data_IF_300533924385
#
_entry.id   IF_300533924385
#
_cell.length_a   1.000
_cell.length_b   1.000
_cell.length_c   1.000
_cell.angle_alpha   90.00
_cell.angle_beta   90.00
_cell.angle_gamma   90.00
#
_symmetry.space_group_name_H-M   'P 1'
#
loop_
_entity.id
_entity.type
_entity.pdbx_description
1 polymer ?
#
# COMPACT_ATOMS: atom_id res chain seq x y z
N UNK A 1 -1.36 10.50 -9.78
CA UNK A 1 -0.18 10.51 -9.07
C UNK A 1 -0.34 10.45 -7.64
N UNK A 2 -1.08 9.23 -6.66
CA UNK A 2 -1.00 8.54 -5.82
C UNK A 2 0.02 7.23 -5.82
N UNK A 3 0.32 7.08 -6.02
CA UNK A 3 1.45 6.16 -7.06
C UNK A 3 2.44 4.86 -5.97
N UNK A 4 2.46 5.26 -4.65
CA UNK A 4 2.72 4.39 -3.65
C UNK A 4 1.80 3.86 -3.17
N UNK A 5 1.16 4.08 -2.26
CA UNK A 5 -0.55 3.91 -1.13
C UNK A 5 -1.51 3.05 -2.58
N UNK A 6 -1.18 3.20 -3.87
CA UNK A 6 -2.30 2.65 -4.95
C UNK A 6 -1.76 1.22 -5.53
N UNK A 7 -0.02 1.19 -5.69
CA UNK A 7 0.71 0.34 -6.05
C UNK A 7 0.68 -0.59 -5.07
N UNK A 8 1.12 -0.43 -3.99
CA UNK A 8 0.79 -1.00 -2.46
C UNK A 8 -0.20 -1.85 -2.45
N UNK A 9 -1.82 -1.30 -2.38
CA UNK A 9 -2.41 -1.31 -1.92
C UNK A 9 -2.87 -2.45 -3.44
N UNK A 10 -2.65 -2.18 -4.83
CA UNK A 10 -3.06 -3.08 -5.36
C UNK A 10 -2.28 -4.20 -5.64
N UNK A 11 -0.78 -3.77 -5.46
CA UNK A 11 -0.02 -5.50 -5.13
C UNK A 11 -0.67 -6.54 -4.19
N UNK A 12 -1.33 -5.67 -2.73
CA UNK A 12 -1.68 -6.17 -1.71
C UNK A 12 -3.22 -6.87 -2.17
N UNK A 13 -3.91 -6.22 -2.70
CA UNK A 13 -5.46 -6.60 -3.33
C UNK A 13 -4.62 -7.88 -4.03
N UNK A 14 -4.07 -8.04 -5.53
CA UNK A 14 -3.57 -8.89 -6.13
C UNK A 14 -3.19 -9.96 -5.49
N UNK A 15 -2.18 -9.74 -4.30
CA UNK A 15 -1.59 -11.20 -3.53
C UNK A 15 -3.12 -11.64 -3.18
N UNK A 16 -3.89 -10.95 -2.20
CA UNK A 16 -5.12 -11.62 -1.49
C UNK A 16 -6.07 -12.05 -2.17
N UNK A 17 -6.14 -11.44 -3.30
CA UNK A 17 -7.55 -11.97 -4.46
C UNK A 17 -6.77 -13.27 -4.90
N UNK A 18 -5.70 -13.80 -5.07
CA UNK A 18 -5.21 -14.90 -5.86
C UNK A 18 -5.06 -15.98 -5.05
N UNK A 19 -4.85 -15.42 -3.85
CA UNK A 19 -5.12 -16.64 -2.47
C UNK A 19 -6.26 -17.25 -1.99
N UNK A 20 -7.36 -16.14 -2.15
CA UNK A 20 -8.81 -16.47 -1.68
C UNK A 20 -9.11 -17.09 -3.45
N UNK A 21 -8.83 -17.00 -4.49
CA UNK A 21 -9.55 -17.40 -5.67
C UNK A 21 -9.06 -18.75 -6.29
N UNK A 22 -7.54 -19.34 -5.76
CA UNK A 22 -6.75 -20.33 -5.39
C UNK A 22 -7.95 -21.55 -4.68
N UNK A 23 -8.14 -20.52 -3.41
CA UNK A 23 -8.91 -21.20 -2.42
C UNK A 23 -10.56 -21.69 -2.53
N UNK A 24 -11.17 -20.95 -3.58
CA UNK A 24 -12.69 -21.19 -3.60
C UNK A 24 -13.27 -20.20 -2.92
N UNK A 25 -12.63 -19.46 -2.06
CA UNK A 25 -13.20 -18.65 -0.93
C UNK A 25 -13.99 -17.42 -1.33
N UNK A 26 -13.90 -17.05 -3.03
CA UNK A 26 -14.43 -15.49 -2.72
C UNK A 26 -15.29 -15.91 -4.45
N UNK A 27 -16.65 -15.62 -4.55
CA UNK A 27 -17.21 -15.12 -6.08
C UNK A 27 -16.55 -14.23 -7.21
N UNK A 28 -16.43 -14.18 -7.89
CA UNK A 28 -16.24 -12.71 -8.94
C UNK A 28 -17.26 -11.62 -8.48
N UNK A 29 -17.87 -11.54 -8.31
CA UNK A 29 -18.95 -10.67 -7.66
C UNK A 29 -18.60 -10.11 -6.41
N UNK A 30 -18.34 -10.51 -5.21
CA UNK A 30 -17.35 -10.60 -3.69
C UNK A 30 -16.11 -9.65 -4.06
N UNK A 31 -15.72 -10.32 -5.05
CA UNK A 31 -13.93 -9.70 -5.39
C UNK A 31 -14.33 -8.57 -5.88
N UNK A 32 -15.39 -8.08 -6.59
CA UNK A 32 -15.62 -6.67 -7.71
C UNK A 32 -16.53 -6.00 -6.70
N UNK A 33 -17.12 -6.37 -5.57
CA UNK A 33 -17.60 -5.23 -5.20
C UNK A 33 -16.28 -4.65 -3.65
N UNK A 34 -16.04 -5.69 -3.32
CA UNK A 34 -14.55 -5.35 -2.50
C UNK A 34 -14.01 -4.38 -2.98
N UNK A 35 -13.39 -4.62 -3.83
CA UNK A 35 -12.46 -3.98 -4.97
C UNK A 35 -12.88 -2.45 -5.20
N UNK A 36 -14.06 -2.18 -5.36
CA UNK A 36 -14.85 -1.21 -5.70
C UNK A 36 -14.96 -0.57 -4.26
N UNK A 37 -14.57 -1.00 -2.79
CA UNK A 37 -15.09 -0.21 -1.64
C UNK A 37 -13.80 0.40 -1.81
N UNK A 38 -12.49 -0.58 -1.79
CA UNK A 38 -10.95 -0.40 -1.28
C UNK A 38 -11.03 0.28 -2.27
N UNK A 39 -11.13 1.10 -3.69
CA UNK A 39 -11.08 2.20 -4.63
C UNK A 39 -11.42 3.19 -4.63
N UNK A 40 -12.51 3.35 -3.85
CA UNK A 40 -13.45 4.60 -3.64
C UNK A 40 -12.38 5.35 -2.03
N UNK A 41 -12.02 5.20 -1.56
CA UNK A 41 -11.19 4.99 -0.21
C UNK A 41 -9.74 5.50 -0.95
N UNK A 42 -9.05 4.66 -1.53
CA UNK A 42 -7.91 5.01 -2.10
C UNK A 42 -7.88 6.29 -3.09
N UNK A 43 -8.48 6.14 -3.79
CA UNK A 43 -9.05 7.60 -4.68
C UNK A 43 -9.62 8.69 -3.64
N UNK A 44 -9.83 8.63 -2.48
CA UNK A 44 -10.20 9.65 -1.93
C UNK A 44 -9.08 10.42 -1.25
N UNK A 45 -7.87 10.22 -0.98
CA UNK A 45 -7.26 10.18 -0.44
C UNK A 45 -6.14 11.59 -0.51
N UNK A 46 -6.31 12.57 0.04
CA UNK A 46 -5.60 13.82 0.45
C UNK A 46 -4.13 13.87 -0.85
N UNK A 47 -3.72 13.95 -1.69
CA UNK A 47 -2.69 13.12 -3.04
C UNK A 47 -1.71 14.01 -2.75
N UNK A 48 -0.78 12.97 -2.04
CA UNK A 48 0.58 12.68 -1.47
C UNK A 48 1.30 13.81 -2.52
N UNK A 49 0.90 14.08 -4.05
CA UNK A 49 0.75 15.49 -5.01
C UNK A 49 1.50 16.50 -5.15
N UNK A 50 0.78 17.02 -3.49
CA UNK A 50 1.11 18.77 -3.41
C UNK A 50 2.49 18.82 -2.90
N UNK A 51 3.65 17.66 -3.07
CA UNK A 51 5.15 17.71 -2.74
C UNK A 51 5.68 18.73 -3.88
N UNK A 52 6.63 18.87 -3.99
CA UNK A 52 7.35 19.59 -5.11
C UNK A 52 7.74 18.07 -6.23
N UNK A 53 7.92 18.84 -7.81
CA UNK A 53 8.06 17.75 -8.79
C UNK A 53 9.61 16.89 -8.51
N UNK A 54 10.17 17.44 -7.67
CA UNK A 54 11.80 16.72 -7.59
C UNK A 54 11.29 16.05 -6.56
N UNK A 55 10.30 15.70 -5.53
CA UNK A 55 9.97 14.90 -4.47
C UNK A 55 9.36 14.31 -5.29
N UNK A 56 8.40 13.74 -6.33
CA UNK A 56 8.04 13.28 -6.48
C UNK A 56 8.71 12.14 -7.33
N UNK A 57 9.70 12.88 -8.19
CA UNK A 57 10.50 12.17 -9.19
C UNK A 57 11.83 10.96 -8.33
N UNK A 58 11.63 11.91 -7.34
CA UNK A 58 13.09 11.49 -5.92
C UNK A 58 12.21 10.17 -5.71
N UNK A 59 11.27 10.10 -5.07
CA UNK A 59 10.51 8.80 -4.51
C UNK A 59 10.43 7.67 -5.33
N UNK A 60 9.80 8.10 -6.61
CA UNK A 60 9.54 6.96 -7.38
C UNK A 60 10.72 5.64 -7.49
N UNK A 61 12.08 6.37 -7.78
CA UNK A 61 12.82 4.80 -8.00
C UNK A 61 12.82 3.97 -6.65
N UNK A 62 13.06 4.16 -5.07
CA UNK A 62 12.98 3.84 -4.27
C UNK A 62 11.82 2.88 -4.00
N UNK A 63 10.69 3.44 -3.99
CA UNK A 63 9.09 2.34 -3.89
C UNK A 63 9.07 1.90 -4.64
N UNK A 64 9.34 1.78 -6.50
CA UNK A 64 9.46 0.84 -7.58
C UNK A 64 10.74 -0.30 -7.26
N UNK A 65 11.63 -0.24 -6.58
CA UNK A 65 12.74 -0.67 -5.55
C UNK A 65 11.95 -1.88 -4.83
N UNK A 66 11.78 -1.06 -3.86
CA UNK A 66 11.08 -1.59 -2.46
C UNK A 66 9.97 -2.80 -3.40
N UNK A 67 8.85 -1.85 -3.91
CA UNK A 67 7.70 -3.09 -4.66
C UNK A 67 8.32 -4.56 -5.48
N UNK A 68 9.50 -4.06 -6.29
CA UNK A 68 9.95 -5.02 -6.90
C UNK A 68 10.68 -5.97 -6.35
N UNK A 69 10.57 -5.36 -4.58
CA UNK A 69 11.83 -6.96 -3.02
C UNK A 69 10.12 -7.43 -3.11
N UNK A 70 9.03 -6.66 -2.70
CA UNK A 70 8.15 -7.85 -2.36
C UNK A 70 7.12 -9.10 -2.99
N UNK A 71 7.50 -8.54 -4.44
CA UNK A 71 6.88 -9.62 -5.41
C UNK A 71 7.71 -10.91 -5.77
N UNK A 72 9.02 -10.75 -5.21
CA UNK A 72 10.03 -11.41 -5.57
C UNK A 72 10.03 -12.85 -3.95
N UNK A 73 9.06 -13.33 -3.97
CA UNK A 73 8.47 -14.17 -2.84
C UNK A 73 9.74 -15.46 -2.49
N UNK A 74 10.86 -15.23 -2.72
CA UNK A 74 11.83 -16.12 -2.22
C UNK A 74 12.54 -16.12 -0.77
N UNK A 75 11.87 -15.41 -0.25
CA UNK A 75 12.48 -15.19 1.70
C UNK A 75 14.47 -14.77 1.59
N UNK A 76 14.28 -14.47 0.41
CA UNK A 76 16.61 -14.77 0.31
C UNK A 76 16.86 -13.79 -0.35
N UNK A 77 16.20 -12.51 -0.38
CA UNK A 77 16.48 -10.99 -0.12
C UNK A 77 15.88 -10.32 0.93
N UNK A 78 17.38 -10.26 1.72
CA UNK A 78 17.07 -9.33 2.95
C UNK A 78 16.37 -8.53 2.64
N UNK A 79 15.21 -8.08 3.71
CA UNK A 79 14.49 -6.67 3.46
C UNK A 79 15.35 -5.80 3.39
N UNK A 80 15.95 -5.06 2.19
CA UNK A 80 16.44 -3.92 2.52
C UNK A 80 15.59 -2.43 2.88
N UNK A 81 15.60 -2.08 4.00
CA UNK A 81 15.04 -1.03 4.19
C UNK A 81 15.11 0.07 3.44
N UNK A 82 13.39 0.53 2.83
CA UNK A 82 13.21 1.29 2.03
C UNK A 82 14.44 2.66 2.38
N UNK A 83 14.93 3.35 3.76
CA UNK A 83 15.64 4.40 3.86
C UNK A 83 17.12 3.79 3.20
N UNK A 84 17.61 2.22 2.88
CA UNK A 84 18.23 2.19 2.69
C UNK A 84 18.73 2.48 1.10
N UNK A 85 17.08 2.07 0.19
CA UNK A 85 16.85 2.59 -1.16
C UNK A 85 17.23 3.53 -1.30
N UNK A 86 16.82 4.98 -0.36
CA UNK A 86 16.67 6.25 -0.57
C UNK A 86 18.18 6.95 -0.62
N UNK A 87 19.05 6.16 0.22
CA UNK A 87 20.70 6.68 0.56
C UNK A 87 21.47 6.11 -0.64
N UNK A 88 21.42 4.88 -0.92
CA UNK A 88 22.29 4.35 -2.21
C UNK A 88 21.62 4.74 -3.25
N UNK A 89 20.43 5.41 -3.64
CA UNK A 89 20.47 6.34 -4.79
C UNK A 89 20.56 7.53 -4.80
N UNK A 90 20.59 8.49 -5.91
CA UNK A 90 20.74 9.98 -5.92
C UNK A 90 19.69 10.59 -4.66
N UNK A 91 19.50 10.09 -4.39
CA UNK A 91 18.16 11.10 -3.24
C UNK A 91 18.73 11.04 -1.84
N UNK A 92 19.97 10.89 -1.60
CA UNK A 92 20.25 10.99 0.36
C UNK A 92 19.82 12.07 0.95
N UNK A 93 19.34 13.26 -0.28
CA UNK A 93 19.23 14.39 0.28
C UNK A 93 18.05 14.41 1.25
N UNK A 94 17.04 13.53 0.83
CA UNK A 94 15.61 13.60 1.29
C UNK A 94 15.49 13.01 2.87
N UNK A 95 16.87 11.99 3.52
CA UNK A 95 17.10 11.63 4.38
C UNK A 95 17.77 13.05 5.33
N UNK A 96 18.79 13.57 4.70
CA UNK A 96 19.24 14.58 5.52
C UNK A 96 18.47 15.97 5.79
N UNK A 97 17.63 16.29 4.67
CA UNK A 97 16.35 17.57 5.28
C UNK A 97 15.11 16.70 5.95
N UNK A 98 14.92 15.47 6.18
CA UNK A 98 14.11 14.70 6.77
C UNK A 98 12.51 15.12 5.64
N UNK A 99 12.68 14.93 4.32
CA UNK A 99 11.65 14.87 3.65
C UNK A 99 11.31 13.12 3.69
N UNK A 100 12.06 12.58 3.31
CA UNK A 100 11.76 11.53 3.65
C UNK A 100 10.48 10.95 4.80
N UNK A 101 11.14 11.46 6.06
CA UNK A 101 10.14 11.01 7.17
C UNK A 101 8.83 11.59 6.71
N UNK A 102 8.57 12.50 6.29
CA UNK A 102 7.47 13.58 6.16
C UNK A 102 6.83 12.55 4.96
N UNK A 103 7.52 11.90 4.14
CA UNK A 103 7.14 10.79 3.15
C UNK A 103 6.51 9.50 3.84
N UNK A 104 7.13 8.71 4.85
CA UNK A 104 7.00 7.99 5.75
C UNK A 104 5.23 8.63 6.35
N UNK A 105 5.56 9.64 6.95
CA UNK A 105 4.22 9.88 8.05
C UNK A 105 3.26 9.67 7.06
N UNK A 106 3.16 10.33 5.62
CA UNK A 106 1.87 10.38 4.90
C UNK A 106 1.51 8.99 4.50
N UNK A 107 2.26 8.57 4.12
CA UNK A 107 1.76 7.10 3.54
C UNK A 107 1.27 6.86 5.22
N UNK A 108 1.66 6.56 5.97
CA UNK A 108 0.98 5.87 7.70
C UNK A 108 -0.51 6.58 7.63
N UNK A 109 -0.50 7.93 7.70
CA UNK A 109 -2.14 8.79 7.44
C UNK A 109 -2.81 8.02 6.19
N UNK A 110 -1.87 8.07 4.99
CA UNK A 110 -2.78 7.09 4.13
C UNK A 110 -3.59 5.60 4.86
N UNK A 111 -2.60 5.17 4.72
CA UNK A 111 -3.03 3.77 5.22
C UNK A 111 -3.80 3.68 6.62
N UNK A 112 -3.71 4.53 7.30
CA UNK A 112 -4.64 4.63 8.80
C UNK A 112 -6.74 5.29 7.72
N UNK A 113 -6.25 5.68 6.95
CA UNK A 113 -7.20 6.86 6.31
C UNK A 113 -8.30 5.79 5.23
N UNK A 114 -7.43 4.69 5.15
CA UNK A 114 -7.83 3.89 3.89
C UNK A 114 -8.90 2.67 4.98
N UNK A 115 -7.91 1.95 5.99
CA UNK A 115 -8.55 1.65 6.56
C UNK A 115 -9.84 1.95 7.83
N UNK A 116 -10.07 3.25 8.06
CA UNK A 116 -11.18 3.89 8.75
C UNK A 116 -11.89 4.30 7.21
N UNK A 117 -11.53 3.90 6.73
CA UNK A 117 -12.68 4.31 4.77
C UNK A 117 -13.31 2.96 4.78
N UNK A 118 -12.53 2.07 5.03
CA UNK A 118 -12.97 0.71 4.29
C UNK A 118 -13.77 0.23 6.23
N UNK A 119 -13.63 0.46 7.22
CA UNK A 119 -14.26 0.54 8.59
C UNK A 119 -15.61 1.01 7.47
N UNK A 120 -16.06 2.16 7.73
CA UNK A 120 -17.25 2.81 7.45
C UNK A 120 -17.74 2.52 6.32
N UNK A 121 -17.39 1.76 5.41
CA UNK A 121 -17.87 1.31 4.33
C UNK A 121 -18.19 0.17 4.22
N UNK A 122 -17.96 -0.77 5.45
CA UNK A 122 -18.01 -2.16 5.78
C UNK A 122 -19.19 -1.85 6.93
N UNK A 123 -19.44 -0.90 7.49
CA UNK A 123 -20.95 -0.90 8.39
C UNK A 123 -21.72 -0.25 7.61
N UNK A 124 -21.45 0.77 6.67
CA UNK A 124 -22.99 1.35 6.08
C UNK A 124 -23.31 0.78 4.79
N UNK A 125 -21.82 0.00 3.90
CA UNK A 125 -22.68 -0.09 3.04
C UNK A 125 -22.87 -1.68 2.74
N UNK A 126 -23.50 -2.52 4.08
CA UNK A 126 -23.46 -3.47 4.65
C UNK A 126 -22.77 -5.10 3.49
N UNK A 127 -21.55 -4.98 3.56
CA UNK A 127 -21.24 -6.23 2.48
C UNK A 127 -21.36 -7.15 3.03
N UNK A 128 -21.13 -8.27 2.37
CA UNK A 128 -21.40 -9.43 2.34
C UNK A 128 -19.84 -10.31 3.35
N UNK A 129 -20.17 -11.39 4.56
CA UNK A 129 -18.84 -11.14 5.18
C UNK A 129 -18.09 -11.55 4.73
N UNK A 130 -17.82 -12.65 3.68
CA UNK A 130 -16.74 -12.59 2.79
C UNK A 130 -16.30 -11.38 2.12
N UNK A 131 -16.89 -10.26 1.85
CA UNK A 131 -16.34 -8.93 1.17
C UNK A 131 -15.53 -8.69 2.41
N UNK A 132 -16.18 -8.56 3.66
CA UNK A 132 -15.36 -7.70 4.63
C UNK A 132 -14.17 -8.57 5.17
N UNK A 133 -13.94 -9.88 4.99
CA UNK A 133 -12.74 -11.07 5.67
C UNK A 133 -11.30 -10.51 4.39
N UNK A 134 -12.40 -10.36 3.10
CA UNK A 134 -11.34 -10.31 1.59
C UNK A 134 -10.77 -8.96 1.84
N UNK A 135 -11.69 -7.58 2.39
CA UNK A 135 -10.65 -6.46 2.57
C UNK A 135 -9.79 -5.99 4.11
N UNK A 136 -10.47 -6.90 5.19
CA UNK A 136 -9.39 -7.26 6.06
C UNK A 136 -8.46 -7.84 6.37
N UNK A 137 -7.92 -8.95 5.18
CA UNK A 137 -6.74 -9.74 4.98
C UNK A 137 -5.94 -8.88 3.74
N UNK A 138 -6.48 -7.74 2.72
CA UNK A 138 -6.19 -6.72 1.92
C UNK A 138 -5.42 -6.13 2.56
N UNK A 139 -6.08 -5.26 4.08
CA UNK A 139 -5.57 -4.33 4.95
C UNK A 139 -4.29 -4.64 5.55
N UNK A 140 -4.59 -6.18 5.70
CA UNK A 140 -3.31 -6.55 6.96
C UNK A 140 -1.82 -6.80 6.33
N UNK A 141 -2.33 -7.16 4.93
CA UNK A 141 -1.49 -7.58 3.76
C UNK A 141 -1.03 -6.34 3.27
N UNK A 142 -1.39 -4.96 3.32
CA UNK A 142 -0.76 -4.17 2.97
C UNK A 142 0.24 -2.95 4.20
N UNK A 143 -0.42 -3.66 5.48
CA UNK A 143 0.36 -3.51 6.67
C UNK A 143 1.41 -4.00 6.95
N UNK A 144 1.53 -5.22 6.14
CA UNK A 144 2.72 -6.61 6.27
C UNK A 144 3.60 -5.40 5.56
N UNK A 145 2.89 -5.41 4.33
CA UNK A 145 4.27 -4.70 3.41
C UNK A 145 4.92 -3.83 3.40
N UNK A 146 4.18 -2.67 4.25
CA UNK A 146 5.05 -1.57 4.80
C UNK A 146 5.56 -1.69 5.90
N UNK A 147 5.17 -2.55 6.84
CA UNK A 147 6.34 -3.21 7.53
C UNK A 147 7.45 -3.87 7.19
N UNK A 148 7.70 -4.36 6.24
CA UNK A 148 8.42 -5.38 5.31
C UNK A 148 9.37 -4.12 5.04
N UNK A 149 8.95 -2.98 4.32
CA UNK A 149 9.86 -1.93 3.86
C UNK A 149 10.24 -1.28 4.61
N UNK A 150 9.86 -1.02 6.31
CA UNK A 150 10.26 -0.15 7.35
C UNK A 150 9.84 1.06 6.75
N UNK A 151 8.88 1.08 6.78
CA UNK A 151 7.55 2.33 6.32
C UNK A 151 6.81 2.43 7.92
N UNK A 152 6.97 1.54 8.23
CA UNK A 152 5.06 1.68 9.58
C UNK A 152 6.89 0.82 10.72
N UNK A 153 6.06 0.66 11.81
CA UNK A 153 6.95 0.66 12.84
C UNK A 153 6.29 -0.84 13.37
#
# INVERSE_FOLDING_TARGET
DHIIEVQIANAAWEATLNLWVVDGKVTRKEALHAYQLLRAEINGIANLNVTSKRVNQAKEGPIRAGRNRLAVRDGRLRTVRMEQLVRQGRNGWMLDDGTWDRVKQAIITALNSIEEGVGRACIYGAPTPTTVALLGDTLDRMRHDLVALGLVA
#
